data_IF_183848284321
#
_entry.id   IF_183848284321
#
_cell.length_a   1.000
_cell.length_b   1.000
_cell.length_c   1.000
_cell.angle_alpha   90.00
_cell.angle_beta   90.00
_cell.angle_gamma   90.00
#
_symmetry.space_group_name_H-M   'P 1'
#
loop_
_entity.id
_entity.type
_entity.pdbx_description
1 polymer ?
#
# COMPACT_ATOMS: atom_id res chain seq x y z
N UNK A 1 -9.07 17.07 42.57
CA UNK A 1 -9.54 15.81 41.94
C UNK A 1 -10.76 15.77 42.14
N UNK A 2 -11.72 15.76 40.73
CA UNK A 2 -13.40 15.40 41.24
C UNK A 2 -13.23 14.08 42.15
N UNK A 3 -14.37 14.26 43.00
CA UNK A 3 -14.94 13.40 43.95
C UNK A 3 -15.21 12.40 42.76
N UNK A 4 -15.97 12.24 41.83
CA UNK A 4 -16.27 11.20 40.96
C UNK A 4 -15.13 10.20 40.20
N UNK A 5 -13.96 10.69 39.87
CA UNK A 5 -12.82 10.27 39.70
C UNK A 5 -11.96 9.32 40.24
N UNK A 6 -12.21 9.85 41.81
CA UNK A 6 -11.76 9.03 43.31
C UNK A 6 -12.35 7.64 43.23
N UNK A 7 -13.69 8.05 43.40
CA UNK A 7 -14.60 6.93 43.59
C UNK A 7 -14.82 5.76 42.32
N UNK A 8 -14.65 6.78 41.70
CA UNK A 8 -14.64 5.41 40.42
C UNK A 8 -13.04 4.72 40.32
N UNK A 9 -12.18 5.27 40.83
CA UNK A 9 -10.78 4.65 40.56
C UNK A 9 -11.03 3.86 42.00
N UNK A 10 -11.42 3.58 43.11
CA UNK A 10 -11.70 2.86 44.25
C UNK A 10 -12.73 1.44 44.05
N UNK A 11 -13.68 1.95 43.07
CA UNK A 11 -14.50 1.41 42.31
C UNK A 11 -13.62 0.31 41.46
N UNK A 12 -13.27 0.48 40.81
CA UNK A 12 -12.15 -0.02 39.76
C UNK A 12 -11.48 -1.11 40.18
N UNK A 13 -10.73 -0.59 41.33
CA UNK A 13 -9.38 -1.51 41.74
C UNK A 13 -10.08 -2.30 42.99
N UNK A 14 -11.16 -2.23 43.73
CA UNK A 14 -11.55 -3.14 44.74
C UNK A 14 -11.73 -4.44 44.10
N UNK A 15 -12.10 -5.32 45.35
CA UNK A 15 -12.22 -6.66 45.00
C UNK A 15 -13.78 -7.28 44.26
N UNK A 16 -13.95 -6.91 43.37
CA UNK A 16 -15.35 -7.15 42.53
C UNK A 16 -15.37 -8.73 42.72
N UNK A 17 -16.72 -9.07 42.38
CA UNK A 17 -17.52 -10.52 42.16
C UNK A 17 -16.60 -10.92 41.14
N UNK A 18 -16.35 -12.03 40.89
CA UNK A 18 -15.70 -13.11 40.16
C UNK A 18 -16.52 -12.49 38.65
N UNK A 19 -17.51 -12.60 38.81
CA UNK A 19 -18.85 -12.69 37.09
C UNK A 19 -17.90 -11.48 36.90
N UNK A 20 -18.15 -10.01 37.53
CA UNK A 20 -18.38 -8.47 36.92
C UNK A 20 -16.55 -8.17 36.25
N UNK A 21 -15.48 -8.81 37.32
CA UNK A 21 -14.21 -8.85 37.04
C UNK A 21 -13.61 -9.61 35.14
N UNK A 22 -14.49 -10.91 35.62
CA UNK A 22 -14.74 -11.75 34.13
C UNK A 22 -15.15 -11.13 32.78
N UNK A 23 -16.52 -9.98 32.87
CA UNK A 23 -16.98 -9.44 32.17
C UNK A 23 -15.85 -8.14 31.39
N UNK A 24 -15.10 -7.58 32.78
CA UNK A 24 -14.67 -6.18 32.56
C UNK A 24 -13.41 -6.63 31.80
N UNK A 25 -12.62 -7.66 32.15
CA UNK A 25 -11.61 -8.53 31.30
C UNK A 25 -11.95 -9.01 29.32
N UNK A 26 -12.93 -9.22 29.62
CA UNK A 26 -13.55 -9.94 28.11
C UNK A 26 -13.78 -8.58 27.48
N UNK A 27 -14.46 -7.13 27.83
CA UNK A 27 -14.35 -6.52 26.98
C UNK A 27 -13.26 -5.78 26.70
N UNK A 28 -12.23 -5.80 27.76
CA UNK A 28 -10.54 -4.78 27.35
C UNK A 28 -10.07 -6.18 26.26
N UNK A 29 -10.22 -7.07 26.31
CA UNK A 29 -9.84 -8.29 25.34
C UNK A 29 -10.39 -8.00 23.86
N UNK A 30 -11.29 -7.63 24.07
CA UNK A 30 -12.35 -7.35 22.84
C UNK A 30 -12.33 -6.42 22.24
N UNK A 31 -11.94 -4.94 23.02
CA UNK A 31 -11.36 -4.24 22.83
C UNK A 31 -10.11 -3.97 21.56
N UNK A 32 -9.69 -4.66 22.70
CA UNK A 32 -7.90 -4.98 22.03
C UNK A 32 -7.87 -5.42 20.84
N UNK A 33 -8.79 -6.90 20.83
CA UNK A 33 -8.68 -7.32 19.37
C UNK A 33 -8.80 -6.34 18.81
N UNK A 34 -10.06 -5.91 18.49
CA UNK A 34 -10.57 -4.78 17.84
C UNK A 34 -9.64 -3.89 17.58
N UNK A 35 -8.91 -3.56 17.76
CA UNK A 35 -8.12 -2.23 17.71
C UNK A 35 -6.67 -2.80 16.75
N UNK A 36 -6.40 -3.96 17.35
CA UNK A 36 -5.03 -4.63 17.13
C UNK A 36 -5.37 -4.91 15.49
N UNK A 37 -6.72 -5.19 14.96
CA UNK A 37 -7.31 -5.63 13.96
C UNK A 37 -7.15 -4.89 12.93
N UNK A 38 -7.76 -3.24 13.84
CA UNK A 38 -7.69 -2.62 12.68
C UNK A 38 -6.50 -1.91 12.36
N UNK A 39 -5.43 -1.62 13.23
CA UNK A 39 -3.78 -1.18 12.98
C UNK A 39 -3.46 -2.44 12.32
N UNK A 40 -3.43 -3.83 12.06
CA UNK A 40 -3.24 -4.86 11.03
C UNK A 40 -3.93 -4.62 9.72
N UNK A 41 -5.39 -4.30 9.63
CA UNK A 41 -5.64 -3.96 8.90
C UNK A 41 -5.46 -2.80 7.54
N UNK A 42 -4.74 -1.84 8.14
CA UNK A 42 -4.57 -0.26 7.59
C UNK A 42 -2.89 -0.58 7.41
N UNK A 43 -2.17 -1.09 8.14
CA UNK A 43 -0.85 -1.32 7.76
C UNK A 43 -0.22 -2.39 6.82
N UNK A 44 -1.56 -3.49 6.51
CA UNK A 44 -1.20 -4.49 5.46
C UNK A 44 -2.07 -4.11 4.29
N UNK A 45 -2.91 -3.46 4.19
CA UNK A 45 -3.35 -3.10 3.04
C UNK A 45 -2.88 -1.62 2.60
N UNK A 46 -2.03 -0.75 3.40
CA UNK A 46 -1.08 0.14 2.85
C UNK A 46 -0.07 -0.18 2.64
N UNK A 47 0.70 -1.14 2.81
CA UNK A 47 1.88 -1.97 2.25
C UNK A 47 1.59 -2.59 1.26
N UNK A 48 0.68 -2.92 0.76
CA UNK A 48 0.29 -4.00 -0.48
C UNK A 48 0.19 -2.77 -1.25
N UNK A 49 -0.69 -2.04 -0.88
CA UNK A 49 -0.98 -0.99 -2.10
C UNK A 49 0.20 -0.20 -2.70
N UNK A 50 1.12 0.66 -1.68
CA UNK A 50 2.52 0.95 -1.75
C UNK A 50 3.44 0.38 -2.51
N UNK A 51 3.98 -1.01 -2.14
CA UNK A 51 4.23 -2.01 -3.12
C UNK A 51 3.99 -2.20 -4.24
N UNK A 52 2.86 -2.25 -4.28
CA UNK A 52 2.58 -3.15 -6.01
C UNK A 52 2.30 -1.94 -6.64
N UNK A 53 1.86 -0.54 -6.36
CA UNK A 53 2.19 0.39 -6.99
C UNK A 53 3.53 1.18 -7.40
N UNK A 54 4.35 0.84 -6.55
CA UNK A 54 5.77 1.09 -6.42
C UNK A 54 6.32 -0.10 -7.59
N UNK A 55 5.97 -1.02 -7.55
CA UNK A 55 6.95 -2.30 -8.67
C UNK A 55 6.39 -1.93 -10.36
N UNK A 56 4.75 -1.10 -10.49
CA UNK A 56 4.49 -0.72 -12.03
C UNK A 56 5.78 0.73 -12.20
N UNK A 57 5.61 1.44 -11.07
CA UNK A 57 6.13 2.45 -11.18
C UNK A 57 7.45 2.67 -11.66
N UNK A 58 8.83 1.58 -10.96
CA UNK A 58 9.97 1.11 -11.27
C UNK A 58 9.73 0.25 -12.71
N UNK A 59 8.90 -0.26 -13.35
CA UNK A 59 8.88 -0.61 -14.43
C UNK A 59 8.46 0.49 -15.93
N UNK A 60 7.49 0.85 -15.36
CA UNK A 60 7.48 2.01 -16.38
C UNK A 60 7.18 3.55 -16.60
N UNK A 61 7.93 4.01 -14.77
CA UNK A 61 7.84 5.56 -14.41
C UNK A 61 6.60 5.73 -14.11
N UNK A 62 6.30 7.06 -13.78
CA UNK A 62 5.09 7.36 -13.28
C UNK A 62 3.92 7.99 -14.10
N UNK A 63 4.37 8.50 -15.38
CA UNK A 63 3.77 9.35 -16.53
C UNK A 63 4.28 8.78 -17.77
N UNK A 64 3.84 8.28 -18.56
CA UNK A 64 4.01 7.76 -19.90
C UNK A 64 3.45 9.28 -20.69
N UNK A 65 4.48 9.38 -21.47
CA UNK A 65 4.26 10.23 -22.88
C UNK A 65 4.79 10.00 -24.20
N UNK A 66 3.49 9.75 -24.43
CA UNK A 66 3.29 8.69 -25.95
C UNK A 66 3.04 9.84 -27.36
N UNK A 67 3.30 9.47 -28.38
CA UNK A 67 2.56 9.90 -29.55
C UNK A 67 0.69 9.85 -29.97
N UNK A 68 -0.12 9.96 -29.89
CA UNK A 68 -1.69 10.24 -30.49
C UNK A 68 -1.74 8.75 -30.87
N UNK A 69 -1.20 9.06 -32.24
CA UNK A 69 -1.20 7.88 -33.28
C UNK A 69 -0.43 6.62 -33.11
N UNK A 70 0.37 6.26 -31.61
CA UNK A 70 1.16 5.11 -31.62
C UNK A 70 2.25 5.00 -32.02
N UNK A 71 2.53 5.92 -33.43
CA UNK A 71 3.84 5.57 -33.77
C UNK A 71 5.27 6.15 -33.14
N UNK A 72 6.12 5.36 -33.76
CA UNK A 72 7.39 6.37 -33.35
C UNK A 72 7.56 7.86 -33.92
N UNK A 73 7.93 8.59 -32.72
CA UNK A 73 7.94 9.89 -33.50
C UNK A 73 8.97 10.85 -32.16
N UNK A 74 9.44 11.94 -32.92
CA UNK A 74 10.82 12.70 -31.81
C UNK A 74 10.09 13.86 -31.03
N UNK A 75 10.37 14.00 -30.02
CA UNK A 75 9.97 15.46 -29.39
C UNK A 75 11.39 16.48 -29.41
N UNK A 76 10.52 17.55 -30.39
CA UNK A 76 11.48 18.72 -30.19
C UNK A 76 12.66 19.31 -28.67
N UNK A 77 13.82 19.30 -29.19
CA UNK A 77 14.48 19.75 -28.11
C UNK A 77 13.94 20.51 -27.03
N UNK A 78 13.41 21.78 -27.85
CA UNK A 78 13.26 22.71 -26.64
C UNK A 78 11.84 21.70 -25.70
N UNK A 79 10.92 21.02 -26.21
CA UNK A 79 9.86 20.70 -25.85
C UNK A 79 10.80 19.47 -24.28
N UNK A 80 11.70 19.08 -24.46
CA UNK A 80 12.17 18.17 -23.45
C UNK A 80 13.13 19.07 -22.65
N UNK A 81 13.57 20.29 -23.03
CA UNK A 81 14.52 20.93 -21.72
C UNK A 81 13.24 21.30 -20.97
N UNK A 82 12.54 21.87 -21.48
CA UNK A 82 11.35 22.50 -20.88
C UNK A 82 10.67 21.36 -19.67
N UNK A 83 10.63 20.17 -20.25
CA UNK A 83 9.71 19.36 -19.18
C UNK A 83 10.96 18.90 -18.05
N UNK A 84 12.44 18.98 -18.69
CA UNK A 84 13.83 18.49 -17.95
C UNK A 84 14.28 19.91 -16.82
N UNK A 85 13.41 20.84 -17.11
CA UNK A 85 13.68 21.77 -15.95
C UNK A 85 12.77 22.37 -14.91
N UNK A 86 11.78 21.00 -15.08
CA UNK A 86 10.56 21.32 -14.16
C UNK A 86 11.11 20.57 -13.02
N UNK A 87 11.17 21.20 -12.00
CA UNK A 87 11.24 20.50 -10.52
C UNK A 87 10.93 19.65 -10.04
N UNK A 88 9.78 19.34 -10.14
CA UNK A 88 8.53 17.83 -9.85
C UNK A 88 9.28 16.50 -10.30
N UNK A 89 9.95 16.79 -11.91
CA UNK A 89 10.49 15.62 -12.55
C UNK A 89 11.87 14.80 -12.07
N UNK A 90 11.95 13.63 -11.66
CA UNK A 90 13.52 13.33 -11.43
C UNK A 90 14.21 13.07 -12.67
N UNK A 91 13.65 12.49 -13.20
CA UNK A 91 13.84 11.73 -15.16
C UNK A 91 13.07 11.51 -15.97
N UNK A 92 13.55 11.74 -17.21
CA UNK A 92 12.67 11.16 -18.62
C UNK A 92 13.46 10.22 -18.86
N UNK A 93 13.15 9.21 -19.64
CA UNK A 93 13.82 8.09 -20.14
C UNK A 93 12.81 7.63 -21.09
N UNK A 94 13.57 8.04 -22.38
CA UNK A 94 13.23 7.31 -23.73
C UNK A 94 12.85 5.82 -23.55
N UNK A 95 11.80 5.39 -24.46
CA UNK A 95 11.96 4.19 -25.13
C UNK A 95 10.97 3.95 -26.38
N UNK A 96 11.38 2.54 -26.77
CA UNK A 96 11.19 1.79 -28.16
C UNK A 96 10.67 0.72 -27.86
N UNK A 97 9.11 0.13 -28.14
CA UNK A 97 8.76 -1.44 -27.76
C UNK A 97 8.87 -2.48 -28.92
N UNK A 98 9.21 -3.30 -29.06
CA UNK A 98 9.06 -3.97 -30.60
C UNK A 98 8.89 -5.64 -30.66
N UNK A 99 8.01 -5.82 -30.84
CA UNK A 99 7.41 -7.24 -30.80
C UNK A 99 8.71 -7.87 -31.63
N UNK A 100 9.11 -9.15 -31.04
CA UNK A 100 10.44 -9.85 -31.22
C UNK A 100 9.78 -11.33 -30.86
N UNK A 101 11.01 -12.18 -31.46
CA UNK A 101 10.94 -13.99 -31.05
C UNK A 101 12.23 -14.16 -30.54
N UNK A 102 12.60 -14.54 -29.35
CA UNK A 102 13.85 -14.98 -28.86
C UNK A 102 13.98 -16.57 -28.81
N UNK A 103 15.12 -17.13 -29.49
CA UNK A 103 15.53 -18.37 -30.08
C UNK A 103 16.71 -18.68 -28.72
N UNK A 104 16.44 -19.76 -28.46
CA UNK A 104 17.69 -20.48 -27.76
C UNK A 104 17.69 -21.79 -27.69
N UNK A 105 19.01 -22.28 -28.33
CA UNK A 105 18.76 -23.42 -28.71
C UNK A 105 17.75 -23.99 -29.93
N UNK A 106 16.75 -24.82 -29.04
CA UNK A 106 15.55 -25.69 -29.62
C UNK A 106 14.37 -24.71 -29.53
N UNK A 107 14.70 -23.90 -28.35
CA UNK A 107 13.41 -22.96 -27.85
C UNK A 107 13.19 -21.85 -28.14
N UNK A 108 11.72 -21.57 -28.77
CA UNK A 108 11.55 -20.01 -29.50
C UNK A 108 10.40 -19.52 -28.20
N UNK A 109 10.45 -18.23 -27.67
CA UNK A 109 9.11 -17.15 -27.03
C UNK A 109 9.30 -15.85 -28.00
N UNK A 110 7.74 -15.24 -27.79
CA UNK A 110 7.21 -14.42 -28.16
C UNK A 110 7.58 -13.59 -26.87
N UNK A 111 7.86 -12.48 -27.70
CA UNK A 111 8.78 -11.25 -26.52
C UNK A 111 8.55 -10.03 -26.73
N UNK A 112 8.04 -8.95 -26.30
CA UNK A 112 8.46 -7.35 -25.98
C UNK A 112 9.75 -7.20 -26.00
N UNK A 113 10.65 -6.63 -27.22
CA UNK A 113 12.26 -6.17 -26.98
C UNK A 113 11.60 -4.33 -26.34
N UNK A 114 11.98 -3.90 -24.79
CA UNK A 114 11.60 -2.47 -24.67
C UNK A 114 13.33 -2.27 -24.65
N UNK A 115 13.50 -1.26 -25.48
CA UNK A 115 14.59 -0.51 -25.90
C UNK A 115 14.71 0.82 -24.56
N UNK A 116 15.94 0.62 -24.54
CA UNK A 116 16.04 1.76 -23.12
C UNK A 116 17.90 2.45 -23.23
N UNK A 117 17.61 3.66 -22.96
CA UNK A 117 18.93 3.85 -22.71
C UNK A 117 19.91 2.71 -22.17
N UNK A 118 21.41 2.58 -22.38
CA UNK A 118 22.36 1.62 -21.50
C UNK A 118 22.60 2.56 -20.03
N UNK A 119 22.66 4.25 -19.78
CA UNK A 119 22.74 4.47 -18.67
C UNK A 119 21.54 4.46 -17.83
N UNK A 120 20.71 4.38 -18.01
CA UNK A 120 19.23 4.00 -17.37
C UNK A 120 19.67 2.93 -16.15
N UNK A 121 18.83 3.23 -15.00
CA UNK A 121 19.50 2.60 -13.21
C UNK A 121 18.14 1.86 -13.64
N UNK A 122 18.11 0.72 -13.75
CA UNK A 122 17.15 -0.26 -13.37
C UNK A 122 17.26 -1.28 -12.41
N UNK A 123 16.20 -0.87 -11.46
CA UNK A 123 16.10 -1.00 -9.77
C UNK A 123 15.91 -2.68 -9.41
N UNK A 124 15.48 -3.17 -10.59
CA UNK A 124 14.76 -4.66 -10.51
C UNK A 124 15.77 -5.41 -10.51
N UNK A 125 16.99 -5.36 -10.85
CA UNK A 125 18.23 -6.04 -11.22
C UNK A 125 18.23 -7.32 -10.03
N UNK A 126 17.89 -8.28 -10.44
CA UNK A 126 18.44 -9.29 -9.43
C UNK A 126 19.65 -10.32 -9.09
N UNK A 127 20.62 -10.50 -10.41
CA UNK A 127 21.63 -10.86 -10.47
C UNK A 127 22.53 -10.62 -11.52
N UNK A 128 23.41 -10.57 -11.80
CA UNK A 128 24.52 -9.71 -13.11
C UNK A 128 24.24 -8.75 -13.07
N UNK A 129 24.47 -8.02 -13.99
CA UNK A 129 24.50 -6.23 -14.02
C UNK A 129 23.57 -5.72 -14.92
N UNK A 130 23.48 -4.38 -14.83
CA UNK A 130 23.09 -3.33 -15.67
C UNK A 130 23.52 -3.91 -17.39
N UNK A 131 23.00 -3.13 -18.49
CA UNK A 131 24.08 -3.09 -19.54
C UNK A 131 25.58 -2.23 -19.03
N UNK A 132 26.72 -3.00 -19.80
CA UNK A 132 28.35 -2.24 -19.58
C UNK A 132 28.03 -1.98 -20.13
N UNK A 133 28.52 -0.20 -19.41
CA UNK A 133 29.04 0.64 -20.50
C UNK A 133 30.32 0.74 -19.96
N UNK A 134 30.63 0.60 -21.34
CA UNK A 134 32.37 0.38 -21.79
C UNK A 134 32.66 1.96 -21.66
N UNK A 135 33.00 2.10 -19.85
CA UNK A 135 33.90 3.04 -19.80
C UNK A 135 34.94 3.87 -21.14
N UNK A 136 35.14 4.46 -22.05
CA UNK A 136 36.03 4.49 -22.93
C UNK A 136 35.66 4.60 -24.48
N UNK A 137 34.29 3.68 -24.61
CA UNK A 137 34.65 3.97 -26.11
C UNK A 137 32.93 4.81 -26.44
N UNK A 138 33.29 5.67 -27.51
CA UNK A 138 32.58 6.81 -27.93
C UNK A 138 31.42 6.88 -27.34
N UNK A 139 30.37 8.01 -27.40
CA UNK A 139 28.97 7.75 -27.11
C UNK A 139 28.24 7.45 -28.07
N UNK A 140 28.65 6.78 -29.13
CA UNK A 140 27.87 6.30 -30.27
C UNK A 140 27.91 4.34 -30.44
N UNK A 141 28.46 3.46 -29.54
CA UNK A 141 28.44 2.22 -29.69
C UNK A 141 27.06 1.28 -29.30
N UNK A 142 26.51 0.79 -30.34
CA UNK A 142 25.65 0.01 -29.93
C UNK A 142 25.64 -1.18 -29.24
N UNK A 143 25.47 -1.28 -27.67
CA UNK A 143 25.37 -2.44 -26.70
C UNK A 143 24.62 -4.02 -27.51
N UNK A 144 25.68 -4.77 -27.45
CA UNK A 144 24.93 -6.15 -28.04
C UNK A 144 24.73 -6.93 -26.69
N UNK A 145 24.56 -6.24 -25.45
CA UNK A 145 24.00 -6.84 -24.51
C UNK A 145 22.43 -6.73 -24.38
N UNK A 146 21.65 -7.82 -23.35
CA UNK A 146 19.78 -7.62 -23.30
C UNK A 146 20.12 -8.26 -21.91
N UNK A 147 19.19 -8.03 -21.02
CA UNK A 147 18.24 -7.83 -19.96
C UNK A 147 17.02 -8.98 -20.17
N UNK A 148 17.52 -10.25 -19.32
CA UNK A 148 16.13 -10.75 -19.20
C UNK A 148 15.58 -10.91 -18.08
N UNK A 149 14.13 -11.15 -18.35
CA UNK A 149 13.50 -11.92 -16.63
C UNK A 149 14.17 -13.45 -16.00
N UNK A 150 13.83 -13.25 -15.18
CA UNK A 150 14.45 -14.66 -14.35
C UNK A 150 13.30 -15.34 -14.78
N UNK A 151 11.89 -14.84 -14.72
CA UNK A 151 11.06 -16.44 -15.43
C UNK A 151 11.21 -16.42 -16.85
N UNK A 152 11.67 -15.95 -18.27
CA UNK A 152 12.08 -16.26 -18.83
C UNK A 152 13.79 -16.83 -19.32
N UNK A 153 14.67 -16.80 -18.55
CA UNK A 153 15.67 -17.32 -18.10
C UNK A 153 15.21 -18.72 -17.46
N UNK A 154 14.79 -18.87 -16.34
CA UNK A 154 13.99 -20.42 -16.21
C UNK A 154 13.13 -20.98 -17.18
N UNK A 155 12.30 -20.40 -17.84
CA UNK A 155 11.74 -21.27 -19.06
C UNK A 155 12.72 -22.05 -19.81
N UNK A 156 13.34 -21.35 -20.57
CA UNK A 156 14.40 -21.53 -21.35
C UNK A 156 15.83 -21.97 -20.81
N UNK A 157 15.97 -22.00 -19.62
CA UNK A 157 16.92 -22.35 -19.26
C UNK A 157 18.55 -21.73 -19.64
N UNK A 158 18.32 -20.45 -19.85
CA UNK A 158 19.22 -19.28 -19.97
C UNK A 158 19.92 -18.70 -18.52
N UNK A 159 21.05 -19.12 -18.94
CA UNK A 159 22.17 -18.22 -18.02
C UNK A 159 22.77 -16.97 -18.38
N UNK A 160 23.19 -16.13 -17.31
CA UNK A 160 24.02 -15.28 -17.63
C UNK A 160 24.96 -15.41 -18.22
N UNK A 161 25.78 -14.58 -19.56
CA UNK A 161 26.72 -14.80 -20.26
C UNK A 161 26.34 -15.56 -21.60
N UNK A 162 25.13 -16.29 -21.82
CA UNK A 162 24.80 -16.93 -22.78
C UNK A 162 24.78 -15.83 -23.74
N UNK A 163 24.39 -16.71 -25.50
CA UNK A 163 24.27 -15.88 -26.30
C UNK A 163 23.01 -16.17 -26.89
N UNK A 164 22.03 -15.19 -27.47
CA UNK A 164 20.62 -15.69 -27.51
C UNK A 164 20.73 -15.27 -28.49
N UNK A 165 19.50 -15.70 -29.65
CA UNK A 165 19.06 -14.82 -31.02
C UNK A 165 17.84 -14.25 -30.68
N UNK A 166 17.42 -12.93 -31.06
CA UNK A 166 16.64 -12.18 -31.58
C UNK A 166 16.04 -12.06 -32.52
N UNK A 167 14.96 -12.03 -33.45
CA UNK A 167 14.11 -12.18 -34.78
C UNK A 167 13.41 -10.74 -34.89
N UNK A 168 13.52 -9.96 -35.37
CA UNK A 168 12.90 -8.62 -35.65
C UNK A 168 11.82 -8.72 -36.51
N UNK A 169 10.55 -9.13 -36.56
CA UNK A 169 9.60 -8.88 -37.43
C UNK A 169 9.01 -7.50 -38.35
N UNK A 170 10.25 -7.12 -39.36
CA UNK A 170 9.60 -5.64 -39.59
C UNK A 170 9.23 -5.90 -40.42
N UNK A 171 8.46 -4.96 -41.65
CA UNK A 171 7.49 -4.54 -42.12
C UNK A 171 8.54 -5.25 -44.14
N UNK A 172 8.51 -6.65 -44.52
CA UNK A 172 9.05 -6.94 -45.44
C UNK A 172 10.40 -7.83 -44.75
N UNK A 173 11.18 -7.80 -43.57
CA UNK A 173 12.53 -8.67 -43.35
C UNK A 173 12.11 -9.26 -42.09
N UNK A 174 13.16 -10.02 -41.97
CA UNK A 174 13.01 -11.02 -40.48
C UNK A 174 14.60 -10.43 -40.30
N UNK A 175 15.06 -9.22 -39.54
CA UNK A 175 16.39 -9.27 -39.03
C UNK A 175 16.61 -10.26 -37.87
N UNK A 176 18.01 -10.76 -38.17
CA UNK A 176 18.07 -11.32 -36.87
C UNK A 176 19.22 -10.61 -36.13
N UNK A 177 19.16 -10.82 -35.01
CA UNK A 177 20.20 -10.12 -34.16
C UNK A 177 20.93 -11.00 -32.76
N UNK A 178 22.33 -11.64 -32.73
CA UNK A 178 23.06 -12.25 -31.40
C UNK A 178 23.08 -11.39 -30.08
N UNK A 179 22.47 -11.42 -29.19
CA UNK A 179 23.23 -10.59 -28.08
C UNK A 179 23.45 -11.23 -26.64
N UNK A 180 24.16 -10.91 -26.20
CA UNK A 180 24.38 -11.87 -24.84
C UNK A 180 24.01 -10.97 -23.26
N UNK A 181 23.43 -12.40 -22.70
CA UNK A 181 22.69 -11.63 -21.15
C UNK A 181 23.55 -11.57 -20.53
N UNK A 182 23.69 -10.19 -20.06
CA UNK A 182 24.37 -9.20 -19.23
C UNK A 182 23.63 -9.40 -17.90
N UNK A 183 22.61 -9.45 -17.52
CA UNK A 183 21.95 -9.33 -16.30
C UNK A 183 20.47 -10.11 -16.61
N UNK A 184 20.26 -10.42 -14.72
CA UNK A 184 18.53 -11.10 -15.07
C UNK A 184 18.22 -10.25 -13.96
N UNK A 185 16.28 -9.78 -14.25
CA UNK A 185 15.49 -9.04 -13.75
C UNK A 185 14.82 -9.58 -13.47
N UNK A 186 13.99 -9.17 -12.32
CA UNK A 186 12.47 -9.58 -11.88
C UNK A 186 11.43 -8.50 -11.21
N UNK A 187 10.79 -8.01 -11.78
CA UNK A 187 9.74 -6.84 -11.42
C UNK A 187 8.85 -6.89 -10.56
N UNK A 188 8.93 -8.68 -10.31
CA UNK A 188 7.10 -9.22 -9.59
C UNK A 188 6.32 -9.14 -9.82
N UNK A 189 6.38 -8.94 -11.24
CA UNK A 189 4.82 -8.79 -11.96
C UNK A 189 4.67 -9.63 -13.14
N UNK A 190 4.23 -10.97 -12.93
CA UNK A 190 4.32 -12.19 -13.49
C UNK A 190 3.81 -11.69 -15.03
N UNK A 191 2.86 -11.01 -15.59
CA UNK A 191 2.78 -10.78 -16.95
C UNK A 191 4.26 -9.76 -17.32
N UNK A 192 4.77 -9.43 -16.83
CA UNK A 192 5.86 -8.11 -17.33
C UNK A 192 7.12 -9.22 -17.36
N UNK A 193 7.56 -10.18 -16.42
CA UNK A 193 8.95 -10.87 -16.52
C UNK A 193 8.41 -11.71 -17.93
N UNK A 194 7.08 -12.41 -18.26
CA UNK A 194 7.19 -13.20 -18.74
C UNK A 194 7.25 -13.12 -20.14
N UNK A 195 6.74 -11.29 -20.81
CA UNK A 195 6.72 -10.85 -21.76
C UNK A 195 7.56 -9.66 -22.31
N UNK A 196 8.57 -9.26 -21.05
CA UNK A 196 9.77 -8.17 -21.75
C UNK A 196 10.87 -8.28 -21.30
N UNK A 197 12.03 -7.89 -22.46
CA UNK A 197 13.02 -7.87 -22.29
C UNK A 197 13.61 -6.70 -22.34
N UNK A 198 14.94 -6.27 -21.72
CA UNK A 198 15.19 -4.79 -22.15
C UNK A 198 16.53 -4.78 -22.64
N UNK A 199 16.93 -4.04 -23.86
CA UNK A 199 17.74 -3.66 -24.84
C UNK A 199 18.38 -2.30 -24.92
N UNK A 200 19.55 -2.57 -25.71
CA UNK A 200 19.75 -1.11 -25.78
C UNK A 200 18.79 -0.33 -26.67
N UNK A 201 18.20 1.60 -26.64
CA UNK A 201 17.27 1.67 -27.09
C UNK A 201 17.62 2.02 -28.56
N UNK A 202 19.34 2.19 -28.87
CA UNK A 202 19.83 2.34 -30.39
C UNK A 202 20.05 1.36 -31.24
N UNK A 203 20.15 0.00 -30.61
CA UNK A 203 19.71 -0.92 -31.18
C UNK A 203 18.10 -1.01 -31.94
N UNK A 204 17.01 -0.64 -31.02
CA UNK A 204 16.28 -0.85 -31.94
C UNK A 204 16.03 0.36 -32.97
N UNK A 205 16.58 1.89 -33.02
CA UNK A 205 16.38 2.64 -33.49
C UNK A 205 17.22 2.47 -34.55
N UNK A 206 18.34 1.60 -34.58
CA UNK A 206 18.91 1.07 -35.82
C UNK A 206 18.24 0.17 -36.50
N UNK A 207 17.74 -0.64 -36.04
CA UNK A 207 16.68 -1.74 -36.29
C UNK A 207 15.95 -1.42 -37.77
N UNK A 208 15.04 0.25 -37.16
CA UNK A 208 14.07 0.82 -37.65
C UNK A 208 14.32 1.68 -38.48
N UNK A 209 15.68 2.21 -38.57
CA UNK A 209 16.41 2.80 -39.49
C UNK A 209 16.40 4.17 -39.31
N UNK A 210 15.70 5.05 -38.00
CA UNK A 210 15.07 6.11 -37.54
C UNK A 210 15.46 6.22 -36.08
N UNK A 211 15.74 7.43 -35.60
CA UNK A 211 16.37 8.00 -34.04
C UNK A 211 14.88 8.09 -33.48
N UNK A 212 13.76 7.55 -33.93
CA UNK A 212 12.43 7.37 -33.14
C UNK A 212 12.37 6.85 -32.08
N UNK A 213 11.40 7.73 -31.04
CA UNK A 213 10.58 6.90 -29.70
C UNK A 213 9.79 6.49 -29.63
N UNK A 214 8.85 5.45 -29.13
CA UNK A 214 7.47 5.40 -29.02
C UNK A 214 6.80 6.48 -27.79
N UNK A 215 7.66 6.59 -27.01
CA UNK A 215 7.87 7.98 -25.99
C UNK A 215 8.72 8.13 -24.88
N UNK A 216 8.08 8.29 -24.20
CA UNK A 216 8.65 9.07 -22.57
C UNK A 216 7.99 8.31 -21.65
N UNK A 217 9.28 7.72 -20.59
CA UNK A 217 9.11 7.52 -19.27
C UNK A 217 9.29 8.61 -18.22
N UNK A 218 8.30 9.44 -17.45
CA UNK A 218 8.89 10.43 -16.40
C UNK A 218 8.66 9.37 -14.95
N UNK A 219 9.36 10.16 -14.31
CA UNK A 219 9.30 10.00 -13.21
C UNK A 219 9.37 10.93 -12.45
N UNK A 220 8.71 11.11 -11.24
CA UNK A 220 8.45 12.72 -10.76
C UNK A 220 8.92 12.13 -9.18
N UNK A 221 9.24 12.95 -7.97
CA UNK A 221 10.20 13.18 -6.84
C UNK A 221 8.93 12.81 -5.99
N UNK A 222 7.20 12.97 -6.15
CA UNK A 222 6.59 12.96 -5.24
C UNK A 222 5.57 12.07 -5.72
N UNK A 223 4.87 10.92 -5.70
CA UNK A 223 3.39 10.42 -6.10
C UNK A 223 2.43 11.38 -6.36
N UNK A 224 2.38 12.12 -4.87
CA UNK A 224 1.33 13.22 -4.72
C UNK A 224 0.89 14.47 -5.87
N UNK A 225 2.05 14.34 -6.80
CA UNK A 225 2.57 15.58 -7.70
C UNK A 225 1.98 14.59 -9.03
N UNK A 226 1.76 13.58 -9.41
CA UNK A 226 1.46 12.94 -10.91
C UNK A 226 0.13 13.61 -11.64
N UNK A 227 -0.85 13.88 -10.83
CA UNK A 227 -2.03 14.07 -11.50
C UNK A 227 -1.81 15.43 -11.90
N UNK A 228 -0.99 16.76 -10.95
CA UNK A 228 -1.13 17.90 -11.31
C UNK A 228 0.40 18.09 -12.23
N UNK A 229 1.41 17.28 -12.43
CA UNK A 229 2.55 17.29 -13.28
C UNK A 229 2.00 16.59 -14.72
N UNK A 230 0.99 15.78 -14.49
CA UNK A 230 0.92 14.98 -15.89
C UNK A 230 -0.84 15.71 -16.64
N UNK A 231 -1.11 17.15 -15.93
CA UNK A 231 -1.69 17.93 -16.75
C UNK A 231 -0.80 19.54 -16.92
N UNK A 232 -0.23 19.38 -16.11
CA UNK A 232 1.05 20.45 -16.60
C UNK A 232 1.41 20.08 -18.33
N UNK A 233 2.13 18.46 -18.05
CA UNK A 233 2.61 18.30 -19.22
C UNK A 233 1.80 18.47 -20.51
N UNK A 234 0.42 18.19 -20.36
CA UNK A 234 -0.62 17.54 -21.39
C UNK A 234 -0.67 19.80 -21.78
N UNK A 235 -0.27 20.25 -21.44
CA UNK A 235 -0.24 21.78 -21.62
C UNK A 235 1.15 22.30 -22.12
N UNK A 236 2.17 21.75 -21.76
CA UNK A 236 3.35 21.88 -21.86
C UNK A 236 3.55 21.18 -23.61
N UNK A 237 2.99 19.88 -24.01
CA UNK A 237 3.72 18.89 -25.06
C UNK A 237 2.55 19.57 -26.38
N UNK A 238 3.84 19.37 -27.72
CA UNK A 238 3.14 19.45 -28.91
C UNK A 238 1.95 18.50 -28.93
N UNK A 239 0.73 19.00 -29.87
CA UNK A 239 -0.78 18.83 -29.84
C UNK A 239 -0.64 16.69 -30.65
N UNK A 240 0.57 16.38 -30.97
CA UNK A 240 0.88 14.87 -31.14
C UNK A 240 1.04 13.79 -30.24
N UNK A 241 1.53 14.69 -29.54
CA UNK A 241 2.14 13.82 -27.72
C UNK A 241 0.95 14.02 -26.77
N UNK A 242 0.63 12.80 -26.29
CA UNK A 242 0.05 12.60 -24.86
C UNK A 242 0.82 12.04 -23.66
N UNK A 243 0.28 13.12 -22.41
CA UNK A 243 0.59 12.50 -20.98
C UNK A 243 -0.61 11.44 -20.12
N UNK A 244 0.22 10.48 -20.13
CA UNK A 244 -1.37 9.94 -19.66
C UNK A 244 -0.32 9.04 -17.99
N UNK A 245 -0.90 9.30 -16.88
CA UNK A 245 -0.59 8.84 -15.91
C UNK A 245 -0.72 6.99 -16.05
N UNK A 246 0.24 6.16 -15.48
CA UNK A 246 0.22 4.89 -15.27
C UNK A 246 -0.60 4.07 -14.39
N UNK A 247 -1.24 5.03 -13.45
CA UNK A 247 -2.50 4.44 -13.16
C UNK A 247 -3.83 4.96 -14.13
N UNK A 248 -3.61 5.19 -14.54
CA UNK A 248 -4.56 5.22 -16.18
C UNK A 248 -4.43 4.49 -17.24
N UNK A 249 -3.14 4.40 -17.18
CA UNK A 249 -2.53 3.64 -18.42
C UNK A 249 -3.03 1.97 -18.24
N UNK A 250 -2.77 1.81 -17.04
CA UNK A 250 -3.02 0.48 -16.40
C UNK A 250 -4.19 0.54 -15.59
N UNK A 251 -5.30 0.97 -15.84
CA UNK A 251 -6.68 0.96 -14.49
C UNK A 251 -6.45 -0.41 -13.93
N UNK A 252 -6.48 -1.44 -14.56
CA UNK A 252 -6.79 -2.57 -13.86
C UNK A 252 -6.12 -3.65 -12.94
N UNK A 253 -4.78 -2.97 -12.60
CA UNK A 253 -4.35 -2.72 -11.42
C UNK A 253 -4.72 -1.82 -10.33
N UNK A 254 -4.51 -0.60 -10.86
CA UNK A 254 -4.72 0.06 -9.91
C UNK A 254 -6.16 -0.05 -9.51
N UNK A 255 -7.27 -0.25 -10.41
CA UNK A 255 -8.84 -0.63 -9.63
C UNK A 255 -9.24 -1.57 -8.74
N UNK A 256 -8.01 -2.80 -9.07
CA UNK A 256 -7.72 -3.50 -8.08
C UNK A 256 -7.57 -3.23 -6.75
N UNK A 257 -6.46 -2.30 -6.26
CA UNK A 257 -5.78 -1.86 -5.93
C UNK A 257 -6.74 -0.76 -5.40
N UNK A 258 -7.56 -0.20 -5.76
CA UNK A 258 -8.81 0.90 -5.13
C UNK A 258 -9.37 -0.08 -4.63
N UNK A 259 -9.76 -1.13 -4.84
CA UNK A 259 -11.14 -2.24 -4.69
C UNK A 259 -10.60 -2.35 -2.99
N UNK A 260 -9.27 -3.09 -2.60
CA UNK A 260 -8.67 -3.26 -1.39
C UNK A 260 -8.61 -1.54 -0.37
N UNK A 261 -8.68 -0.90 -1.05
CA UNK A 261 -9.51 0.80 0.22
C UNK A 261 -11.08 0.27 0.77
N UNK A 262 -11.58 0.30 -0.31
CA UNK A 262 -12.98 0.04 0.14
C UNK A 262 -12.92 -1.39 1.15
N UNK A 263 -12.54 -2.26 0.40
CA UNK A 263 -12.65 -3.88 1.68
C UNK A 263 -11.91 -2.97 3.26
N UNK A 264 -10.72 -2.28 3.25
CA UNK A 264 -9.81 -2.10 4.27
C UNK A 264 -11.17 -1.49 4.79
N UNK A 265 -11.79 -0.32 4.51
CA UNK A 265 -13.00 1.05 5.35
C UNK A 265 -13.95 0.10 5.74
N UNK A 266 -14.88 -0.51 4.74
CA UNK A 266 -15.64 -1.38 5.69
C UNK A 266 -15.02 -2.38 6.40
N UNK A 267 -13.80 -3.16 6.72
CA UNK A 267 -13.46 -4.32 7.86
C UNK A 267 -13.02 -3.06 9.06
N UNK A 268 -12.81 -2.14 8.97
CA UNK A 268 -12.54 -1.21 10.12
C UNK A 268 -14.18 -0.35 10.87
N UNK A 269 -15.11 -0.69 9.58
CA UNK A 269 -16.22 -0.05 9.98
C UNK A 269 -17.08 -1.02 10.93
N UNK A 270 -16.93 -2.23 10.75
CA UNK A 270 -17.95 -3.62 11.36
C UNK A 270 -16.58 -3.38 12.52
N UNK A 271 -15.36 -3.62 12.48
CA UNK A 271 -14.44 -3.94 14.19
C UNK A 271 -15.03 -2.74 14.57
N UNK A 272 -15.16 -1.47 14.69
CA UNK A 272 -15.51 -0.15 14.90
C UNK A 272 -16.97 -0.68 15.73
N UNK A 273 -17.92 -1.04 14.65
CA UNK A 273 -19.41 -0.96 15.86
C UNK A 273 -19.09 -2.54 16.64
N UNK A 274 -18.48 -3.25 16.38
CA UNK A 274 -18.35 -4.35 17.28
C UNK A 274 -17.37 -3.81 18.40
N UNK A 275 -16.49 -3.26 18.76
CA UNK A 275 -15.80 -2.51 19.76
C UNK A 275 -17.35 -1.99 20.40
N UNK A 276 -17.56 -0.91 19.91
CA UNK A 276 -18.72 -0.15 20.26
C UNK A 276 -19.63 -0.68 21.48
N UNK A 277 -20.24 -2.03 20.68
CA UNK A 277 -21.58 -2.68 20.84
C UNK A 277 -20.99 -3.65 22.20
N UNK A 278 -19.52 -3.66 22.02
CA UNK A 278 -18.65 -4.54 23.22
C UNK A 278 -18.73 -3.91 24.90
N UNK A 279 -18.47 -2.19 24.26
CA UNK A 279 -18.12 -1.81 25.32
C UNK A 279 -19.27 -0.70 25.94
N UNK A 280 -20.63 -0.92 24.84
CA UNK A 280 -22.09 -0.86 25.41
C UNK A 280 -22.36 -1.62 26.64
N UNK A 281 -22.18 -3.07 26.25
CA UNK A 281 -22.95 -4.03 26.60
C UNK A 281 -22.07 -3.89 28.37
N UNK A 282 -20.98 -3.84 28.52
CA UNK A 282 -19.68 -3.93 29.60
C UNK A 282 -20.72 -2.72 30.40
N UNK A 283 -21.16 -1.31 30.15
CA UNK A 283 -21.09 -0.23 30.42
C UNK A 283 -22.37 -0.61 31.21
N UNK A 284 -23.47 -1.52 30.59
CA UNK A 284 -24.85 -1.80 30.75
C UNK A 284 -24.60 -2.51 32.19
N UNK A 285 -23.66 -3.99 31.84
CA UNK A 285 -23.71 -4.89 33.14
C UNK A 285 -23.07 -3.87 34.12
N UNK A 286 -22.22 -3.37 34.25
CA UNK A 286 -21.39 -2.70 34.99
C UNK A 286 -22.74 -2.07 35.91
N UNK A 287 -23.62 -1.54 35.19
CA UNK A 287 -24.53 -0.24 35.79
C UNK A 287 -25.78 -1.14 36.44
N UNK A 288 -25.87 -2.29 35.74
CA UNK A 288 -26.85 -2.98 36.41
C UNK A 288 -27.01 -3.89 37.80
N UNK A 289 -25.38 -3.97 37.82
CA UNK A 289 -24.76 -5.07 38.80
C UNK A 289 -24.66 -3.75 40.21
N UNK A 290 -24.21 -2.38 39.56
CA UNK A 290 -24.07 -1.23 41.15
C UNK A 290 -25.32 -0.57 40.98
N UNK A 291 -26.86 -1.19 40.65
CA UNK A 291 -27.47 -0.65 40.65
C UNK A 291 -28.27 0.42 42.07
N UNK A 292 -27.96 -0.73 43.25
CA UNK A 292 -28.25 -0.85 44.63
C UNK A 292 -26.93 0.51 45.18
N UNK A 293 -25.72 0.72 45.03
CA UNK A 293 -25.00 1.90 45.15
C UNK A 293 -25.90 3.30 44.44
N UNK A 294 -25.77 3.09 43.14
CA UNK A 294 -26.60 4.22 42.29
C UNK A 294 -28.32 4.67 43.48
N UNK A 295 -28.92 3.74 43.87
CA UNK A 295 -29.81 4.21 44.87
C UNK A 295 -29.42 4.45 46.34
N UNK A 296 -28.26 4.07 47.13
CA UNK A 296 -27.90 4.48 48.16
C UNK A 296 -27.18 6.26 48.26
N UNK A 297 -26.55 6.09 47.10
CA UNK A 297 -25.67 7.39 46.16
C UNK A 297 -26.78 8.70 46.35
N UNK A 298 -27.91 8.12 45.51
CA UNK A 298 -28.96 9.24 45.37
C UNK A 298 -29.61 9.28 46.57
N UNK A 299 -29.83 8.62 47.62
CA UNK A 299 -30.86 8.50 48.56
C UNK A 299 -29.79 9.39 49.51
N UNK A 300 -28.46 9.48 49.32
CA UNK A 300 -27.55 10.82 50.15
C UNK A 300 -27.05 11.92 49.40
N UNK A 301 -28.09 12.38 48.53
CA UNK A 301 -28.30 13.00 48.01
C UNK A 301 -27.01 13.68 46.47
N UNK A 302 -26.83 12.81 46.25
CA UNK A 302 -25.82 12.33 45.17
C UNK A 302 -26.48 13.00 43.97
N UNK A 303 -25.73 13.68 43.07
CA UNK A 303 -26.72 14.41 41.72
C UNK A 303 -26.46 13.44 40.71
N UNK A 304 -27.51 13.20 39.68
CA UNK A 304 -27.35 12.09 38.81
C UNK A 304 -26.47 12.19 38.21
N UNK A 305 -25.86 13.67 37.69
CA UNK A 305 -24.55 14.15 36.72
C UNK A 305 -23.59 13.36 37.53
N UNK A 306 -23.23 12.96 38.60
CA UNK A 306 -22.08 12.79 39.27
C UNK A 306 -22.12 11.32 39.21
N UNK A 307 -22.71 10.68 39.64
CA UNK A 307 -23.20 9.06 39.21
C UNK A 307 -23.31 9.06 37.62
N UNK A 308 -23.27 9.98 36.80
CA UNK A 308 -23.16 9.42 35.43
C UNK A 308 -21.52 9.79 35.48
N UNK A 309 -20.61 10.65 35.71
CA UNK A 309 -19.55 10.74 35.55
C UNK A 309 -18.72 10.15 35.78
N UNK A 310 -19.47 8.98 37.25
CA UNK A 310 -18.23 7.73 37.77
C UNK A 310 -18.42 6.68 36.58
N UNK A 311 -19.30 6.46 36.33
CA UNK A 311 -19.37 5.64 35.73
C UNK A 311 -18.62 5.87 33.71
N UNK A 312 -18.90 6.76 33.85
CA UNK A 312 -18.08 7.77 32.13
C UNK A 312 -16.69 6.85 32.47
N UNK A 313 -16.06 7.76 33.63
CA UNK A 313 -14.47 7.56 34.10
C UNK A 313 -13.92 5.80 34.19
N UNK A 314 -15.26 5.20 34.80
CA UNK A 314 -15.14 3.89 34.62
C UNK A 314 -14.61 3.12 33.50
N UNK A 315 -15.77 3.30 32.67
CA UNK A 315 -16.10 2.83 31.26
C UNK A 315 -14.97 3.48 30.60
N UNK A 316 -14.29 4.94 30.43
CA UNK A 316 -13.58 5.58 29.72
C UNK A 316 -11.77 4.38 29.99
N UNK A 317 -11.90 4.09 31.33
CA UNK A 317 -10.53 3.23 31.74
C UNK A 317 -10.51 1.99 31.37
N UNK A 318 -11.40 1.12 30.97
CA UNK A 318 -11.56 -0.16 30.21
C UNK A 318 -11.76 0.11 29.23
N UNK A 319 -11.97 1.27 28.22
CA UNK A 319 -11.71 1.59 26.72
C UNK A 319 -10.38 2.03 26.67
N UNK A 320 -9.73 3.02 27.70
CA UNK A 320 -8.01 2.89 27.18
C UNK A 320 -7.43 2.07 27.65
N UNK A 321 -7.25 0.79 28.49
CA UNK A 321 -6.82 -0.08 28.51
C UNK A 321 -6.16 -0.77 27.23
N UNK A 322 -7.87 -1.28 27.42
CA UNK A 322 -8.32 -2.12 25.42
C UNK A 322 -7.62 -1.48 24.32
N UNK A 323 -7.37 -0.08 24.33
CA UNK A 323 -6.87 0.89 22.61
C UNK A 323 -5.64 0.36 23.07
N UNK A 324 -4.77 0.61 24.46
CA UNK A 324 -3.93 0.37 24.88
C UNK A 324 -3.17 -1.16 24.21
N UNK A 325 -3.45 -1.99 25.26
CA UNK A 325 -3.12 -3.32 24.45
C UNK A 325 -3.40 -3.63 23.04
N UNK A 326 -4.23 -3.16 22.39
CA UNK A 326 -4.89 -3.60 21.11
C UNK A 326 -3.48 -2.96 20.40
N UNK A 327 -3.26 -1.74 20.59
CA UNK A 327 -2.10 -1.40 19.82
C UNK A 327 -1.10 -1.44 20.33
N UNK A 328 -0.95 -2.04 21.13
CA UNK A 328 0.44 -3.01 21.39
C UNK A 328 0.75 -4.09 20.88
N UNK A 329 -0.41 -5.04 20.55
CA UNK A 329 -0.22 -6.21 19.85
C UNK A 329 -0.55 -5.97 18.69
N UNK A 330 -1.22 -4.90 18.08
CA UNK A 330 -1.52 -4.70 16.56
C UNK A 330 0.05 -4.14 15.78
N UNK A 331 1.11 -3.03 16.84
CA UNK A 331 1.82 -3.08 16.30
C UNK A 331 3.19 -3.87 16.46
N UNK A 332 3.00 -4.84 17.29
CA UNK A 332 3.93 -5.46 17.71
C UNK A 332 4.00 -6.57 16.51
N UNK A 333 2.45 -6.93 16.46
CA UNK A 333 2.57 -8.15 15.08
C UNK A 333 2.63 -7.17 13.38
N UNK A 334 2.76 -6.20 13.75
CA UNK A 334 3.32 -5.77 12.68
C UNK A 334 4.87 -5.38 12.46
N UNK A 335 5.29 -5.31 13.49
CA UNK A 335 6.74 -5.37 13.45
C UNK A 335 7.28 -6.53 13.34
N UNK A 336 6.54 -7.69 14.22
CA UNK A 336 7.25 -9.21 13.70
C UNK A 336 7.26 -9.37 12.33
N UNK A 337 6.37 -8.68 11.58
CA UNK A 337 6.34 -9.09 10.54
C UNK A 337 7.38 -8.63 9.12
N UNK A 338 7.26 -6.93 9.57
CA UNK A 338 8.26 -6.44 8.76
C UNK A 338 9.24 -6.78 8.85
N UNK A 339 9.91 -7.81 10.53
CA UNK A 339 11.57 -7.76 10.56
C UNK A 339 11.77 -9.34 10.14
N UNK A 340 10.85 -10.36 10.18
CA UNK A 340 11.14 -11.65 10.39
C UNK A 340 10.00 -12.19 8.71
N UNK A 341 9.45 -11.12 8.15
CA UNK A 341 8.89 -11.63 6.76
C UNK A 341 8.09 -13.43 6.60
N UNK A 342 7.56 -14.00 7.99
CA UNK A 342 6.93 -15.44 7.93
C UNK A 342 5.62 -15.25 7.63
N UNK A 343 4.82 -13.99 7.32
CA UNK A 343 3.77 -14.73 6.49
C UNK A 343 4.01 -14.21 4.81
N UNK A 344 4.53 -15.48 4.03
CA UNK A 344 4.72 -15.37 3.11
C UNK A 344 3.46 -15.54 2.05
N UNK A 345 3.58 -14.94 0.48
CA UNK A 345 2.05 -14.93 -0.04
C UNK A 345 2.67 -15.21 -1.70
N UNK A 346 1.83 -16.29 -2.44
CA UNK A 346 2.26 -16.53 -3.66
C UNK A 346 2.08 -15.64 -4.59
N UNK A 347 3.83 -15.23 -5.37
CA UNK A 347 4.10 -14.06 -5.99
C UNK A 347 2.69 -14.37 -7.00
N UNK A 348 2.43 -14.90 -7.82
CA UNK A 348 1.80 -15.67 -9.08
C UNK A 348 0.45 -14.50 -8.77
N UNK A 349 -0.36 -14.73 -7.76
CA UNK A 349 -1.03 -14.23 -7.68
C UNK A 349 -1.52 -12.81 -6.83
N UNK A 350 -0.41 -12.63 -6.09
CA UNK A 350 -0.20 -11.26 -5.12
C UNK A 350 1.02 -10.28 -5.43
N UNK A 351 1.53 -10.66 -6.24
CA UNK A 351 2.54 -9.75 -7.08
C UNK A 351 3.60 -9.59 -6.05
N UNK A 352 3.72 -10.33 -4.65
CA UNK A 352 4.54 -9.90 -3.45
C UNK A 352 4.94 -11.40 -2.84
N UNK A 353 6.42 -11.47 -2.59
CA UNK A 353 6.34 -13.30 -1.95
C UNK A 353 6.09 -12.78 -0.30
N UNK A 354 6.41 -11.42 0.22
CA UNK A 354 5.93 -11.10 1.55
C UNK A 354 5.05 -10.10 1.67
N UNK A 355 4.50 -10.80 2.55
CA UNK A 355 2.99 -9.52 3.24
C UNK A 355 4.01 -8.46 3.66
N UNK A 356 3.91 -7.57 2.98
CA UNK A 356 4.31 -6.07 3.22
C UNK A 356 3.15 -5.32 4.39
N UNK A 357 3.92 -4.82 5.25
CA UNK A 357 3.22 -3.85 6.15
C UNK A 357 4.39 -2.20 5.76
N UNK A 358 3.00 -1.39 5.99
CA UNK A 358 3.68 -0.17 6.23
C UNK A 358 2.91 0.59 7.28
N UNK A 359 3.65 1.14 8.77
CA UNK A 359 3.14 1.78 9.53
C UNK A 359 3.14 3.17 9.24
N UNK A 360 1.63 3.88 9.35
CA UNK A 360 2.65 5.28 9.02
C UNK A 360 1.73 6.26 10.44
N UNK A 361 2.69 6.75 11.15
CA UNK A 361 2.26 7.68 12.67
C UNK A 361 0.67 8.35 12.60
N UNK A 362 0.81 9.11 11.38
CA UNK A 362 -0.24 9.96 11.34
C UNK A 362 -1.78 8.62 10.89
N UNK A 363 -1.80 7.60 10.77
CA UNK A 363 -2.83 6.73 10.58
C UNK A 363 -2.86 5.90 11.62
N UNK A 364 -1.85 5.46 12.71
CA UNK A 364 -1.65 5.14 13.99
C UNK A 364 -2.84 5.86 14.94
N UNK A 365 -2.21 7.22 14.83
CA UNK A 365 -2.49 8.36 16.14
C UNK A 365 -4.13 8.44 15.56
N UNK A 366 -4.81 8.36 14.45
CA UNK A 366 -6.42 8.27 13.71
C UNK A 366 -7.08 7.21 14.36
N UNK A 367 -6.81 6.13 14.45
CA UNK A 367 -7.20 4.98 14.48
C UNK A 367 -7.32 5.26 16.23
N UNK A 368 -6.16 5.38 17.13
CA UNK A 368 -6.51 5.71 18.38
C UNK A 368 -7.33 6.18 19.14
N UNK A 369 -7.03 7.55 18.31
CA UNK A 369 -8.13 8.71 18.66
C UNK A 369 -9.35 8.35 18.39
N UNK A 370 -9.33 8.38 16.90
CA UNK A 370 -11.02 7.73 16.21
C UNK A 370 -11.88 7.16 17.49
N UNK A 371 -11.06 5.91 17.63
CA UNK A 371 -11.76 4.98 18.30
C UNK A 371 -12.20 5.24 19.93
N UNK A 372 -11.44 6.11 20.10
CA UNK A 372 -11.50 6.95 21.37
C UNK A 372 -13.14 7.24 21.71
N UNK A 373 -12.96 8.30 20.80
CA UNK A 373 -13.85 9.31 20.66
C UNK A 373 -15.18 8.71 20.03
N UNK A 374 -14.92 7.87 19.46
CA UNK A 374 -16.45 7.30 19.27
C UNK A 374 -16.81 6.33 20.42
N UNK A 375 -16.31 5.56 20.83
CA UNK A 375 -16.61 4.76 22.18
C UNK A 375 -16.67 5.85 23.52
N UNK A 376 -15.89 7.10 23.60
CA UNK A 376 -16.94 8.11 24.50
C UNK A 376 -17.98 8.52 24.23
N UNK A 377 -18.24 8.79 22.76
CA UNK A 377 -19.87 9.46 22.46
C UNK A 377 -20.59 8.00 22.73
N UNK A 378 -20.41 7.14 22.03
CA UNK A 378 -20.89 5.81 22.51
C UNK A 378 -21.59 5.44 24.14
N UNK A 379 -20.56 6.15 24.69
CA UNK A 379 -21.08 5.93 26.42
C UNK A 379 -22.21 6.86 26.96
N UNK A 380 -22.46 8.11 26.03
CA UNK A 380 -23.23 8.80 26.84
C UNK A 380 -24.59 8.28 26.15
N UNK A 381 -24.93 6.88 25.78
CA UNK A 381 -25.83 6.65 25.45
C UNK A 381 -26.78 6.01 26.64
N UNK A 382 -26.04 4.78 27.49
CA UNK A 382 -26.37 4.36 28.48
C UNK A 382 -26.76 5.18 29.57
N UNK A 383 -26.00 6.41 29.82
CA UNK A 383 -25.64 6.98 30.87
C UNK A 383 -26.63 7.61 30.95
N UNK A 384 -27.57 7.81 29.76
CA UNK A 384 -28.98 8.36 30.00
C UNK A 384 -29.80 7.93 30.77
N UNK A 385 -29.74 6.51 30.73
CA UNK A 385 -30.65 5.35 31.26
C UNK A 385 -30.39 5.86 32.92
N UNK A 386 -29.56 6.11 33.75
CA UNK A 386 -29.32 6.42 34.85
C UNK A 386 -30.37 7.34 35.09
N UNK A 387 -30.78 8.11 34.53
CA UNK A 387 -31.88 9.10 34.92
C UNK A 387 -33.33 7.98 35.11
N UNK A 388 -33.77 7.24 34.69
CA UNK A 388 -35.17 6.58 34.93
C UNK A 388 -35.35 5.18 35.97
N UNK A 389 -33.56 5.35 36.73
CA UNK A 389 -33.71 4.22 38.11
C UNK A 389 -34.32 4.82 39.31
N UNK A 390 -35.40 5.07 39.53
CA UNK A 390 -35.98 4.95 40.80
C UNK A 390 -35.30 4.71 41.83
N UNK A 391 -34.71 5.45 43.22
CA UNK A 391 -34.20 4.94 44.33
C UNK A 391 -35.48 3.72 45.33
N UNK A 392 -36.51 4.00 44.81
CA UNK A 392 -37.47 3.29 45.66
C UNK A 392 -37.57 1.46 45.37
N UNK A 393 -37.19 1.87 43.87
CA UNK A 393 -37.35 0.03 42.79
C UNK A 393 -35.90 -0.31 43.36
N UNK A 394 -34.91 0.46 43.48
CA UNK A 394 -33.10 -0.09 43.50
C UNK A 394 -32.74 -0.70 44.54
N UNK A 395 -33.55 -0.19 45.79
CA UNK A 395 -33.01 -0.68 47.07
C UNK A 395 -34.00 -1.75 47.38
N UNK A 396 -34.99 -2.07 46.71
CA UNK A 396 -35.96 -3.47 46.99
C UNK A 396 -35.38 -5.11 46.29
N UNK A 397 -34.00 -4.39 45.42
CA UNK A 397 -33.64 -5.69 44.63
C UNK A 397 -32.06 -6.52 45.42
N UNK A 398 -32.83 -7.15 46.86
CA UNK A 398 -32.21 -7.96 47.43
C UNK A 398 -33.04 -9.01 47.26
#
# INVERSE_FOLDING_TARGET
>A
MSTAFEIAKRISFQKQKNYTRFIVRLSIAATAISVAAILLTFSIVNGFQETIAHKVYQFWGHIRVASVNGAPQSIDNNSIAKIQANKTITSITPFLNQSTVLSFEQDIEGVVARGIPTDTEIPFIKSGGGFSSKKGDLKDSISDEIIISDNIATKLNIKIGATIRLYFLNTGSVQQRKLKVAGLYHSGIEEYDNQFILVDLKLLQQLNNNQLVEGYSIVVNKEAAIPSTTQWLQKSLPENWVATSISDYYPQIFDWIGVQTINRNVTIAIMLIIAVINLLTCLFILMLERVTMIGTLTALGASQNLIRKIFLYQASFICWTGILLGALIGLGLSLLQQKLGWIQLDESAYFIKTLPIKMDTIQISSVIIGTAVISYISFLLPTLWIKKISPAKAIQFD
#
